data_IF_067305756702
#
_entry.id   IF_067305756702
#
_cell.length_a   1.000
_cell.length_b   1.000
_cell.length_c   1.000
_cell.angle_alpha   90.00
_cell.angle_beta   90.00
_cell.angle_gamma   90.00
#
_symmetry.space_group_name_H-M   'P 1'
#
loop_
_entity.id
_entity.type
_entity.pdbx_description
1 polymer ?
#
# COMPACT_ATOMS: atom_id res chain seq x y z
N UNK A 1 -16.52 -5.44 -9.14
CA UNK A 1 -17.73 -5.38 -10.19
C UNK A 1 -17.82 -4.02 -11.81
N UNK A 2 -17.54 -3.02 -11.41
CA UNK A 2 -17.11 -2.22 -13.01
C UNK A 2 -16.94 -3.29 -13.95
N UNK A 3 -15.71 -3.59 -13.68
CA UNK A 3 -14.82 -4.50 -14.56
C UNK A 3 -15.81 -5.35 -15.60
N UNK A 4 -16.13 -6.32 -14.37
CA UNK A 4 -16.83 -7.71 -14.83
C UNK A 4 -18.29 -7.22 -15.33
N UNK A 5 -18.60 -6.04 -14.88
CA UNK A 5 -19.93 -5.68 -15.65
C UNK A 5 -19.96 -4.93 -17.09
N UNK A 6 -18.99 -4.14 -17.57
CA UNK A 6 -18.71 -3.04 -18.46
C UNK A 6 -17.88 -3.86 -18.99
N UNK A 7 -16.66 -4.60 -18.67
CA UNK A 7 -15.39 -5.14 -19.43
C UNK A 7 -15.55 -5.76 -20.67
N UNK A 8 -16.53 -6.87 -20.97
CA UNK A 8 -16.30 -7.18 -21.82
C UNK A 8 -17.21 -6.47 -23.39
N UNK A 9 -18.29 -5.49 -22.47
CA UNK A 9 -18.87 -4.46 -23.43
C UNK A 9 -17.95 -3.22 -24.07
N UNK A 10 -16.60 -2.75 -23.17
CA UNK A 10 -15.92 -1.78 -23.31
C UNK A 10 -15.26 -2.61 -24.55
N UNK A 11 -14.57 -3.77 -24.23
CA UNK A 11 -13.55 -4.42 -24.96
C UNK A 11 -14.55 -4.82 -26.44
N UNK A 12 -15.67 -4.92 -26.58
CA UNK A 12 -16.75 -5.03 -27.95
C UNK A 12 -16.37 -4.14 -28.07
N UNK A 13 -16.44 -2.61 -28.14
CA UNK A 13 -16.30 -1.35 -28.75
C UNK A 13 -14.87 -1.36 -29.40
N UNK A 14 -14.11 -1.22 -28.46
CA UNK A 14 -12.49 -1.52 -28.89
C UNK A 14 -11.60 -2.12 -29.54
N UNK A 15 -12.52 -3.40 -29.62
CA UNK A 15 -11.92 -4.54 -31.21
C UNK A 15 -12.79 -4.39 -32.18
N UNK A 16 -14.37 -3.03 -32.13
CA UNK A 16 -15.43 -3.77 -33.39
C UNK A 16 -16.16 -5.11 -33.54
N UNK A 17 -15.66 -5.99 -32.54
CA UNK A 17 -16.39 -7.20 -32.53
C UNK A 17 -17.83 -7.39 -32.13
N UNK A 18 -18.63 -8.20 -33.26
CA UNK A 18 -19.98 -8.27 -33.81
C UNK A 18 -20.72 -8.56 -32.73
N UNK A 19 -19.58 -9.83 -31.49
CA UNK A 19 -20.08 -9.76 -30.66
C UNK A 19 -19.59 -9.70 -29.03
N UNK A 20 -20.09 -9.35 -27.74
CA UNK A 20 -19.19 -9.57 -27.04
C UNK A 20 -18.14 -10.20 -26.88
N UNK A 21 -16.84 -9.83 -26.65
CA UNK A 21 -15.46 -10.86 -25.95
C UNK A 21 -15.90 -11.72 -24.80
N UNK A 22 -16.09 -13.12 -25.14
CA UNK A 22 -16.13 -13.87 -24.17
C UNK A 22 -14.89 -14.10 -23.26
N UNK A 23 -14.63 -13.42 -22.20
CA UNK A 23 -13.86 -13.68 -21.00
C UNK A 23 -14.41 -14.12 -19.86
N UNK A 24 -13.02 -15.17 -19.73
CA UNK A 24 -13.58 -16.02 -18.13
C UNK A 24 -13.85 -15.12 -16.76
N UNK A 25 -15.42 -15.10 -16.47
CA UNK A 25 -15.94 -14.02 -15.43
C UNK A 25 -14.32 -14.01 -14.45
N UNK A 26 -13.84 -14.95 -13.81
CA UNK A 26 -12.74 -15.24 -12.98
C UNK A 26 -11.26 -14.31 -13.77
N UNK A 27 -11.01 -14.28 -15.02
CA UNK A 27 -10.15 -13.67 -15.52
C UNK A 27 -10.54 -11.84 -15.07
N UNK A 28 -11.46 -11.70 -15.49
CA UNK A 28 -12.17 -10.09 -15.41
C UNK A 28 -11.77 -9.30 -13.92
N UNK A 29 -12.33 -10.66 -12.74
CA UNK A 29 -12.49 -10.17 -11.26
C UNK A 29 -10.99 -9.92 -10.78
N UNK A 30 -10.72 -11.45 -11.33
CA UNK A 30 -8.92 -11.17 -10.67
C UNK A 30 -7.91 -9.67 -11.25
N UNK A 31 -8.47 -9.67 -12.49
CA UNK A 31 -7.51 -8.03 -13.56
C UNK A 31 -8.42 -6.60 -12.36
N UNK A 32 -10.07 -6.59 -12.30
CA UNK A 32 -10.30 -5.58 -11.98
C UNK A 32 -9.51 -5.70 -10.36
N UNK A 33 -9.46 -6.50 -9.52
CA UNK A 33 -8.56 -6.90 -8.22
C UNK A 33 -7.35 -6.33 -8.15
N UNK A 34 -6.79 -6.80 -9.17
CA UNK A 34 -5.49 -7.04 -9.46
C UNK A 34 -5.00 -5.10 -9.67
N UNK A 35 -5.93 -4.86 -10.65
CA UNK A 35 -5.36 -3.31 -10.78
C UNK A 35 -5.40 -2.13 -9.39
N UNK A 36 -6.83 -3.05 -8.67
CA UNK A 36 -6.93 -2.25 -7.37
C UNK A 36 -5.97 -2.16 -6.62
N UNK A 37 -4.91 -3.35 -6.32
CA UNK A 37 -3.74 -3.56 -5.41
C UNK A 37 -2.88 -3.32 -6.63
N UNK A 38 -2.60 -3.10 -7.12
CA UNK A 38 -1.39 -2.46 -8.33
C UNK A 38 -1.31 -0.80 -7.89
N UNK A 39 -2.49 -0.21 -7.66
CA UNK A 39 -2.27 0.94 -8.02
C UNK A 39 -2.04 1.37 -6.08
N UNK A 40 -2.13 1.03 -5.08
CA UNK A 40 -2.15 0.57 -3.78
C UNK A 40 -0.18 0.55 -3.66
N UNK A 41 -0.10 -0.63 -4.29
CA UNK A 41 1.22 -0.63 -4.11
C UNK A 41 2.18 0.18 -4.81
N UNK A 42 1.89 0.70 -5.58
CA UNK A 42 2.79 1.65 -6.55
C UNK A 42 2.74 2.84 -5.63
N UNK A 43 1.44 3.29 -5.11
CA UNK A 43 1.57 3.90 -3.99
C UNK A 43 2.48 3.92 -2.95
N UNK A 44 2.47 2.64 -2.04
CA UNK A 44 3.40 2.12 -0.77
C UNK A 44 4.52 2.43 -1.64
N UNK A 45 5.49 2.11 -2.61
CA UNK A 45 6.69 2.02 -3.35
C UNK A 45 6.87 3.82 -3.35
N UNK A 46 6.42 4.25 -3.65
CA UNK A 46 6.19 5.97 -4.13
C UNK A 46 7.02 6.53 -2.93
N UNK A 47 5.92 6.38 -1.44
CA UNK A 47 5.67 7.33 -0.22
C UNK A 47 7.16 6.67 0.54
N UNK A 48 7.31 4.97 0.26
CA UNK A 48 8.44 4.48 0.90
C UNK A 48 9.81 4.71 0.36
N UNK A 49 9.65 5.19 -0.81
CA UNK A 49 11.47 6.23 -1.49
C UNK A 49 11.18 7.22 -0.64
N UNK A 50 10.00 8.13 -1.08
CA UNK A 50 9.74 9.39 -0.08
C UNK A 50 10.61 9.64 1.25
N UNK A 51 10.12 8.65 1.68
CA UNK A 51 10.54 8.48 3.45
C UNK A 51 12.08 8.72 4.11
N UNK A 52 12.75 8.28 2.39
CA UNK A 52 14.20 7.76 3.01
C UNK A 52 14.19 9.76 2.84
N UNK A 53 15.43 10.24 4.17
CA UNK A 53 15.71 11.55 4.24
C UNK A 53 16.81 12.28 3.40
N UNK A 54 16.31 12.96 2.85
CA UNK A 54 17.36 13.66 1.49
C UNK A 54 18.84 14.44 1.76
N UNK A 55 19.17 14.45 3.21
CA UNK A 55 20.50 14.46 3.66
C UNK A 55 21.25 13.28 3.71
N UNK A 56 20.55 11.63 3.41
CA UNK A 56 20.97 10.89 2.85
C UNK A 56 21.76 10.70 1.45
N UNK A 57 20.99 11.28 0.48
CA UNK A 57 21.31 11.27 -0.71
C UNK A 57 22.09 12.59 -0.96
N UNK A 58 22.09 13.40 -0.63
CA UNK A 58 23.20 14.73 -0.30
C UNK A 58 24.48 13.86 0.06
N UNK A 59 24.40 13.40 1.38
CA UNK A 59 25.67 12.68 1.55
C UNK A 59 26.44 12.00 0.79
N UNK A 60 25.64 10.83 0.22
CA UNK A 60 26.16 10.17 -1.38
C UNK A 60 26.78 11.07 -1.98
N UNK A 61 26.44 11.71 -2.45
CA UNK A 61 26.67 12.63 -3.47
C UNK A 61 27.82 13.03 -3.21
N UNK A 62 27.83 13.97 -1.69
CA UNK A 62 29.24 14.58 -1.63
C UNK A 62 30.59 13.51 -1.44
N UNK A 63 30.04 12.16 -1.12
CA UNK A 63 31.17 10.98 -1.54
C UNK A 63 31.30 10.74 -2.85
N UNK A 64 30.68 11.35 -3.82
CA UNK A 64 30.92 10.91 -5.20
C UNK A 64 30.33 10.26 -5.66
N UNK A 65 29.42 9.43 -5.03
CA UNK A 65 28.15 8.62 -5.52
C UNK A 65 27.65 8.96 -7.31
N UNK A 66 27.21 8.70 -7.74
CA UNK A 66 26.53 8.50 -8.77
C UNK A 66 24.81 8.57 -8.37
N UNK A 67 24.26 9.41 -9.03
CA UNK A 67 22.96 9.16 -8.68
C UNK A 67 22.36 7.17 -8.70
N UNK A 68 22.22 6.44 -9.00
CA UNK A 68 22.55 5.27 -9.91
C UNK A 68 22.84 4.50 -8.46
N UNK A 69 24.14 4.71 -8.43
CA UNK A 69 24.75 4.50 -7.17
C UNK A 69 23.92 4.42 -5.87
N UNK A 70 23.31 5.77 -5.81
CA UNK A 70 23.05 6.28 -4.80
C UNK A 70 21.78 5.70 -4.53
N UNK A 71 21.06 5.36 -5.24
CA UNK A 71 19.52 4.80 -5.33
C UNK A 71 19.95 3.58 -5.00
N UNK A 72 20.87 2.38 -5.77
CA UNK A 72 21.61 0.89 -5.53
C UNK A 72 21.36 0.84 -4.32
N UNK A 73 22.43 1.80 -3.67
CA UNK A 73 23.26 1.05 -2.47
C UNK A 73 22.68 1.97 -1.37
N UNK A 74 22.38 3.15 -1.25
CA UNK A 74 21.53 3.73 -0.43
C UNK A 74 20.08 4.15 -0.18
N UNK A 75 19.23 4.49 -1.14
CA UNK A 75 17.73 4.42 -1.44
C UNK A 75 17.13 3.12 -1.20
N UNK A 76 17.31 2.38 -2.25
CA UNK A 76 16.13 0.92 -2.17
C UNK A 76 16.59 0.08 -1.21
N UNK A 77 17.83 0.05 -0.43
CA UNK A 77 17.84 -0.95 1.03
C UNK A 77 17.29 -0.32 2.04
N UNK A 78 16.95 0.99 2.56
CA UNK A 78 16.65 1.62 2.93
C UNK A 78 14.70 1.54 2.40
N UNK A 79 14.69 2.03 2.10
CA UNK A 79 12.81 1.44 0.78
C UNK A 79 12.86 0.59 1.09
N UNK A 80 13.62 -0.45 0.83
CA UNK A 80 12.71 -2.11 1.18
C UNK A 80 12.28 -2.48 2.63
N UNK A 81 13.13 -2.02 3.18
CA UNK A 81 12.61 -2.43 5.03
C UNK A 81 11.40 -1.50 5.18
N UNK A 82 11.09 0.08 4.64
CA UNK A 82 9.38 0.54 4.68
C UNK A 82 8.90 0.06 3.92
N UNK A 83 8.68 -0.38 3.24
CA UNK A 83 7.95 -0.89 2.29
C UNK A 83 7.31 -2.08 2.94
N UNK A 84 7.96 -2.78 3.46
CA UNK A 84 7.50 -4.28 3.71
C UNK A 84 7.01 -4.34 4.88
N UNK A 85 6.54 -4.03 5.56
CA UNK A 85 5.05 -3.75 6.52
C UNK A 85 4.07 -3.08 5.77
N UNK A 86 3.72 -2.48 5.14
CA UNK A 86 2.37 -1.77 4.50
C UNK A 86 2.15 -3.03 3.18
N UNK A 87 3.41 -3.30 2.73
CA UNK A 87 2.84 -5.04 1.79
C UNK A 87 2.42 -5.72 2.39
N UNK A 88 3.21 -5.96 3.41
CA UNK A 88 2.06 -7.23 4.03
C UNK A 88 0.55 -7.00 4.37
N UNK A 89 0.51 -5.87 4.95
CA UNK A 89 -1.18 -5.20 5.19
C UNK A 89 -1.94 -5.81 3.63
N UNK A 90 -1.24 -5.24 2.58
CA UNK A 90 -1.81 -5.31 1.35
C UNK A 90 -2.17 -6.45 1.01
N UNK A 91 -0.90 -7.18 1.17
CA UNK A 91 -1.47 -8.70 1.15
C UNK A 91 -2.50 -9.16 1.88
N UNK A 92 -2.59 -8.92 3.15
CA UNK A 92 -4.11 -9.08 4.02
C UNK A 92 -5.09 -8.80 3.12
N UNK A 93 -5.36 -7.99 3.00
CA UNK A 93 -6.59 -6.79 1.99
C UNK A 93 -6.87 -7.77 0.68
N UNK A 94 -5.52 -8.47 -0.30
CA UNK A 94 -5.60 -8.60 -1.19
C UNK A 94 -6.52 -9.80 -1.14
N UNK A 95 -6.33 -11.04 0.36
CA UNK A 95 -6.67 -12.22 0.53
C UNK A 95 -8.36 -12.29 0.79
N UNK A 96 -8.43 -11.17 1.88
CA UNK A 96 -10.09 -10.93 1.73
C UNK A 96 -10.91 -10.18 0.68
N UNK A 97 -10.21 -9.16 -0.22
CA UNK A 97 -10.94 -8.97 -1.00
C UNK A 97 -11.30 -9.83 -2.54
N UNK A 98 -10.56 -10.87 -2.36
CA UNK A 98 -10.79 -12.22 -3.14
C UNK A 98 -11.99 -12.60 -2.88
N UNK A 99 -12.46 -12.81 -1.58
CA UNK A 99 -13.64 -13.08 -1.57
C UNK A 99 -14.66 -12.37 -2.04
N UNK A 100 -14.98 -11.15 -2.57
CA UNK A 100 -15.87 -10.20 -3.38
C UNK A 100 -15.78 -11.27 -4.46
N UNK A 101 -15.24 -11.80 -5.51
CA UNK A 101 -15.55 -12.58 -6.36
C UNK A 101 -16.22 -13.70 -6.17
N UNK A 102 -16.31 -14.28 -4.83
CA UNK A 102 -17.81 -15.45 -5.05
C UNK A 102 -18.79 -14.90 -5.41
N UNK A 103 -19.13 -13.34 -5.34
CA UNK A 103 -20.35 -12.66 -5.70
C UNK A 103 -20.48 -12.58 -7.71
N UNK A 104 -19.17 -12.64 -8.13
CA UNK A 104 -19.40 -12.40 -9.57
C UNK A 104 -18.59 -13.47 -10.21
N UNK A 105 -17.45 -13.83 -9.74
CA UNK A 105 -16.53 -15.18 -11.13
C UNK A 105 -16.55 -16.59 -10.01
N UNK A 106 -16.87 -16.65 -8.96
CA UNK A 106 -16.93 -18.03 -8.51
C UNK A 106 -15.91 -18.34 -8.68
N UNK A 107 -15.44 -19.82 -8.39
CA UNK A 107 -14.18 -20.55 -8.02
C UNK A 107 -13.42 -20.09 -6.86
N UNK A 108 -13.68 -19.63 -6.25
CA UNK A 108 -12.76 -18.53 -4.92
C UNK A 108 -13.16 -20.02 -3.32
N UNK A 109 -12.38 -19.67 -2.41
CA UNK A 109 -13.17 -20.36 -1.16
C UNK A 109 -14.10 -19.77 -0.56
N UNK A 110 -14.93 -18.60 -0.83
CA UNK A 110 -16.22 -18.49 -0.03
C UNK A 110 -17.22 -19.27 -1.08
N UNK A 111 -17.11 -18.86 -2.54
CA UNK A 111 -17.59 -19.02 -3.26
C UNK A 111 -18.16 -20.82 -3.14
N UNK A 112 -17.14 -22.20 -2.67
CA UNK A 112 -17.41 -22.95 -2.61
C UNK A 112 -17.89 -23.37 -1.69
N UNK A 113 -17.61 -22.41 -0.17
CA UNK A 113 -18.55 -22.88 1.01
C UNK A 113 -19.32 -22.32 0.77
N UNK A 114 -20.18 -21.50 0.13
CA UNK A 114 -21.60 -21.24 -0.24
C UNK A 114 -22.04 -21.75 -1.11
N UNK A 115 -21.46 -22.68 -1.88
CA UNK A 115 -21.79 -23.56 -2.78
C UNK A 115 -22.58 -24.54 -1.81
N UNK A 116 -21.27 -24.99 -0.84
CA UNK A 116 -21.66 -26.40 -0.65
C UNK A 116 -22.90 -26.02 0.81
N UNK A 117 -22.80 -24.97 1.52
CA UNK A 117 -23.83 -24.78 2.23
C UNK A 117 -25.29 -24.56 1.71
N UNK A 118 -25.24 -24.12 0.75
CA UNK A 118 -26.71 -24.13 -0.36
C UNK A 118 -27.11 -25.42 -0.42
N UNK A 119 -26.05 -26.61 -0.78
CA UNK A 119 -26.49 -27.64 -1.56
C UNK A 119 -26.86 -28.50 -0.61
N UNK A 120 -26.33 -28.60 0.64
CA UNK A 120 -26.53 -29.52 2.09
C UNK A 120 -27.07 -28.78 3.24
N UNK A 121 -27.25 -27.53 3.29
CA UNK A 121 -28.18 -26.82 4.02
C UNK A 121 -27.33 -26.44 5.47
N UNK A 122 -25.93 -27.47 5.51
CA UNK A 122 -25.04 -26.91 6.94
C UNK A 122 -24.38 -26.02 6.93
N UNK A 123 -24.62 -25.06 7.83
CA UNK A 123 -23.69 -24.19 8.32
C UNK A 123 -21.90 -24.02 8.48
N UNK A 124 -21.61 -25.69 9.19
CA UNK A 124 -20.69 -25.64 9.23
C UNK A 124 -19.49 -25.12 8.19
N UNK A 125 -19.78 -25.42 6.93
CA UNK A 125 -19.10 -24.58 5.73
C UNK A 125 -18.77 -23.50 5.84
N UNK A 126 -19.31 -22.58 6.57
CA UNK A 126 -18.94 -21.50 6.68
C UNK A 126 -17.47 -21.37 7.98
N UNK A 127 -17.80 -22.38 8.42
CA UNK A 127 -16.97 -22.64 9.78
C UNK A 127 -15.47 -22.47 8.98
N UNK A 128 -15.24 -23.98 8.66
CA UNK A 128 -14.48 -24.53 7.72
C UNK A 128 -13.48 -23.31 6.82
N UNK A 129 -14.42 -22.54 6.23
CA UNK A 129 -14.08 -21.10 5.85
C UNK A 129 -13.13 -20.25 6.18
N UNK A 130 -13.90 -19.84 7.76
CA UNK A 130 -13.28 -19.07 8.29
C UNK A 130 -12.03 -19.39 9.12
N UNK A 131 -11.66 -21.02 9.18
CA UNK A 131 -10.68 -21.75 9.93
C UNK A 131 -9.57 -21.28 8.35
N UNK A 132 -10.01 -21.84 7.13
CA UNK A 132 -8.79 -21.50 6.30
C UNK A 132 -8.36 -20.05 6.09
N UNK A 133 -9.16 -19.58 6.02
CA UNK A 133 -8.61 -17.56 6.16
C UNK A 133 -8.03 -17.06 7.13
N UNK A 134 -8.49 -18.21 8.57
CA UNK A 134 -7.49 -17.63 9.39
C UNK A 134 -6.25 -18.15 9.48
N UNK A 135 -6.15 -19.73 8.91
CA UNK A 135 -4.47 -20.14 8.59
C UNK A 135 -3.79 -19.38 7.59
N UNK A 136 -4.43 -18.52 6.60
CA UNK A 136 -3.74 -17.76 5.41
C UNK A 136 -3.35 -17.04 6.37
N UNK A 137 -4.32 -15.80 6.26
CA UNK A 137 -4.06 -14.69 7.22
C UNK A 137 -3.11 -14.18 8.48
N UNK A 138 -3.64 -15.25 9.21
CA UNK A 138 -2.67 -14.94 10.66
C UNK A 138 -0.96 -15.19 10.41
N UNK A 139 -0.48 -15.83 9.54
CA UNK A 139 1.01 -15.94 9.71
C UNK A 139 1.44 -15.17 8.87
N UNK A 140 0.99 -14.32 7.98
CA UNK A 140 1.27 -12.86 6.51
C UNK A 140 0.65 -11.69 8.05
N UNK A 141 -0.42 -11.39 8.72
CA UNK A 141 -0.73 -10.89 9.85
C UNK A 141 0.64 -10.71 10.97
N UNK A 142 1.03 -12.06 11.28
CA UNK A 142 2.29 -12.25 12.53
C UNK A 142 3.39 -11.69 11.57
N UNK A 143 3.94 -12.06 10.18
CA UNK A 143 4.83 -11.29 9.48
C UNK A 143 5.05 -9.74 9.10
N UNK A 144 4.02 -9.51 9.07
CA UNK A 144 3.73 -7.90 8.92
C UNK A 144 4.16 -7.18 10.18
N UNK A 145 3.89 -7.67 11.24
CA UNK A 145 4.02 -7.37 12.75
C UNK A 145 5.22 -7.24 13.43
N UNK A 146 5.43 -8.48 12.93
CA UNK A 146 7.19 -8.62 12.95
C UNK A 146 8.23 -7.70 12.41
N UNK A 147 8.13 -7.80 11.61
CA UNK A 147 8.49 -6.80 10.24
C UNK A 147 8.41 -5.36 11.07
N UNK A 148 7.71 -4.84 11.07
CA UNK A 148 7.18 -3.56 11.67
C UNK A 148 7.78 -3.23 12.90
N UNK A 149 7.77 -4.20 13.98
CA UNK A 149 8.23 -4.00 15.45
C UNK A 149 9.81 -3.80 15.33
N UNK A 150 10.33 -4.65 13.87
CA UNK A 150 11.74 -4.82 13.84
C UNK A 150 12.40 -3.50 12.74
N UNK A 151 11.69 -2.70 12.47
CA UNK A 151 11.43 -1.46 11.89
C UNK A 151 11.77 -0.33 12.58
N UNK A 152 10.89 -0.29 13.53
CA UNK A 152 10.22 1.01 14.40
C UNK A 152 11.81 0.54 15.74
N UNK A 153 12.47 -0.30 15.62
CA UNK A 153 13.20 -0.82 17.25
C UNK A 153 14.73 -0.17 16.52
N UNK A 154 14.65 0.57 15.08
CA UNK A 154 15.92 1.70 15.05
C UNK A 154 15.90 2.90 15.76
N UNK A 155 16.94 3.31 16.73
CA UNK A 155 16.18 4.63 17.90
C UNK A 155 16.75 5.75 16.68
N UNK A 156 15.76 6.58 16.24
CA UNK A 156 15.99 8.06 15.92
C UNK A 156 16.97 8.38 16.84
N UNK A 157 17.72 9.28 15.39
CA UNK A 157 18.85 9.73 15.99
C UNK A 157 18.66 10.64 17.34
N UNK A 158 19.37 10.52 17.95
CA UNK A 158 19.14 11.02 19.40
C UNK A 158 19.47 12.65 19.05
N UNK A 159 18.14 13.27 18.83
CA UNK A 159 18.00 14.73 18.85
C UNK A 159 19.36 15.42 19.85
N UNK A 160 20.31 15.54 20.03
CA UNK A 160 21.45 16.36 20.55
C UNK A 160 20.38 17.27 21.56
N UNK A 161 20.54 17.07 22.77
CA UNK A 161 20.16 18.43 23.69
C UNK A 161 21.08 19.48 23.09
N UNK A 162 20.65 21.13 22.30
CA UNK A 162 21.63 21.87 22.25
C UNK A 162 21.78 22.74 21.41
N UNK A 163 21.62 21.75 19.94
CA UNK A 163 21.05 21.80 18.69
C UNK A 163 19.79 22.71 18.34
N UNK A 164 19.00 22.24 18.88
CA UNK A 164 17.67 22.91 18.59
C UNK A 164 17.91 24.32 18.82
N UNK A 165 18.45 24.59 20.34
CA UNK A 165 18.34 26.04 21.02
C UNK A 165 19.41 27.07 20.34
N UNK A 166 20.17 26.47 19.42
CA UNK A 166 21.29 27.47 18.70
C UNK A 166 20.77 27.88 17.37
N UNK A 167 19.39 26.89 16.79
CA UNK A 167 18.69 27.22 15.61
C UNK A 167 17.82 28.19 15.88
N UNK A 168 17.28 28.05 16.63
CA UNK A 168 16.12 28.85 17.22
C UNK A 168 16.56 29.99 17.89
N UNK A 169 17.50 30.27 18.50
CA UNK A 169 17.53 31.80 18.58
C UNK A 169 18.23 32.90 17.71
N UNK A 170 17.95 32.71 16.38
CA UNK A 170 17.36 33.92 15.22
C UNK A 170 17.23 34.92 15.75
N UNK A 171 17.78 36.21 15.43
CA UNK A 171 16.89 37.19 15.98
C UNK A 171 16.02 37.89 15.28
N UNK A 172 15.09 36.94 14.79
CA UNK A 172 14.02 37.70 13.87
C UNK A 172 12.57 38.01 14.30
N UNK A 173 12.85 38.63 15.48
CA UNK A 173 12.32 39.54 16.66
C UNK A 173 11.67 40.85 16.49
N UNK A 174 12.60 41.75 15.71
CA UNK A 174 13.00 43.11 15.95
C UNK A 174 12.00 43.70 15.04
N UNK A 175 11.34 43.73 14.07
CA UNK A 175 10.26 44.49 13.34
C UNK A 175 8.97 44.85 14.29
N UNK A 176 9.45 45.47 15.15
CA UNK A 176 8.32 46.93 15.85
C UNK A 176 7.18 47.22 14.40
N UNK A 177 5.97 47.10 14.49
CA UNK A 177 5.12 48.21 13.83
C UNK A 177 5.39 49.29 14.80
N UNK A 178 5.86 50.27 13.17
CA UNK A 178 5.87 51.63 13.72
C UNK A 178 4.61 52.49 14.29
N UNK A 179 4.68 52.96 15.03
CA UNK A 179 3.51 53.61 15.56
C UNK A 179 2.79 54.84 14.44
N UNK A 180 1.09 54.07 14.14
CA UNK A 180 0.36 55.07 13.61
C UNK A 180 0.17 56.26 14.09
N UNK A 181 0.21 57.54 14.04
CA UNK A 181 -0.06 58.63 14.57
C UNK A 181 -1.12 58.92 14.26
N UNK A 182 -1.92 59.22 15.27
CA UNK A 182 -2.91 60.17 15.31
C UNK A 182 -2.93 61.76 15.24
N UNK A 183 -2.94 62.27 14.32
CA UNK A 183 -3.61 63.69 14.50
C UNK A 183 -5.32 64.12 13.60
N UNK A 184 -5.52 64.59 14.30
CA UNK A 184 -7.12 65.58 13.82
C UNK A 184 -8.10 65.16 13.28
#
# INVERSE_FOLDING_TARGET
>A
LFMYMAGPQFLQVMTGAAQPVRIAPFALGALGVGLYHAAYVAEVIRTGIEAVPRGQMEAAQSQGFSRLQTYAYIVLPQTFKIILPPLCNQALNLVKNTSVLALVAGGDLMYRSDNFVSLYGFLQGYIVCCLMYFIICFPIAMLGQWLERRSKARPRAKVIPGVTDAVGSSPEGAVRPAAAGKEA
#
